data_IF_004438990078
#
_entry.id   IF_004438990078
#
_cell.length_a   1.000
_cell.length_b   1.000
_cell.length_c   1.000
_cell.angle_alpha   90.00
_cell.angle_beta   90.00
_cell.angle_gamma   90.00
#
_symmetry.space_group_name_H-M   'P 1'
#
loop_
_entity.id
_entity.type
_entity.pdbx_description
1 polymer ?
#
# COMPACT_ATOMS: atom_id res chain seq x y z
N UNK A 1 12.22 -7.88 31.10
CA UNK A 1 10.10 -8.24 30.82
C UNK A 1 10.01 -6.50 30.12
N UNK A 2 9.80 -7.15 28.14
CA UNK A 2 9.27 -6.29 27.55
C UNK A 2 8.27 -5.67 27.91
N UNK A 3 7.80 -4.85 27.97
CA UNK A 3 6.49 -3.78 28.65
C UNK A 3 5.88 -3.84 27.12
N UNK A 4 4.89 -4.46 27.68
CA UNK A 4 3.34 -4.28 26.29
C UNK A 4 2.56 -3.90 26.94
N UNK A 5 2.00 -3.02 26.00
CA UNK A 5 0.68 -2.08 25.89
C UNK A 5 -0.27 -1.85 25.25
N UNK A 6 -1.59 -2.09 25.64
CA UNK A 6 -2.47 -2.77 24.91
C UNK A 6 -3.79 -2.03 25.15
N UNK A 7 -4.17 -1.10 23.92
CA UNK A 7 -5.18 -0.76 23.95
C UNK A 7 -6.56 -1.25 23.01
N UNK A 8 -8.17 -0.38 22.80
CA UNK A 8 -8.62 -1.16 22.26
C UNK A 8 -8.06 -1.50 20.57
N UNK A 9 -7.71 -0.35 20.32
CA UNK A 9 -7.13 -0.57 18.44
C UNK A 9 -5.56 -0.93 18.54
N UNK A 10 -4.94 -0.89 19.27
CA UNK A 10 -3.61 -1.41 19.56
C UNK A 10 -2.71 -2.09 20.10
N UNK A 11 -1.71 -2.94 20.08
CA UNK A 11 -1.46 -3.77 21.08
C UNK A 11 0.44 -2.97 20.62
N UNK A 12 0.89 -2.63 21.34
CA UNK A 12 2.47 -1.90 21.47
C UNK A 12 2.95 -3.04 21.94
N UNK A 13 4.64 -2.98 21.80
CA UNK A 13 5.58 -3.74 22.45
C UNK A 13 6.83 -2.84 22.41
N UNK A 14 7.13 -2.26 23.39
CA UNK A 14 8.59 -1.19 24.13
C UNK A 14 10.12 -2.23 23.62
N UNK A 15 10.76 -1.41 22.83
CA UNK A 15 11.63 -1.91 22.36
C UNK A 15 12.94 -1.37 23.35
N UNK A 16 13.54 -1.94 23.07
CA UNK A 16 15.48 -1.93 24.11
C UNK A 16 15.84 -0.26 23.37
N UNK A 17 15.99 0.60 24.17
CA UNK A 17 16.52 2.13 24.17
C UNK A 17 17.20 2.71 22.97
N UNK A 18 18.40 1.37 22.75
CA UNK A 18 18.95 1.78 22.13
C UNK A 18 18.71 0.84 20.20
N UNK A 19 17.74 0.26 20.10
CA UNK A 19 17.28 -0.37 19.15
C UNK A 19 16.60 1.32 17.88
N UNK A 20 17.09 0.36 16.76
CA UNK A 20 16.20 1.47 15.47
C UNK A 20 15.27 0.14 15.09
N UNK A 21 15.00 -0.70 15.26
CA UNK A 21 13.82 -1.45 14.72
C UNK A 21 12.60 -1.04 15.23
N UNK A 22 11.71 -0.80 14.42
CA UNK A 22 10.28 -0.59 14.30
C UNK A 22 9.34 -2.25 13.32
N UNK A 23 8.84 -3.01 14.01
CA UNK A 23 8.73 -3.65 13.78
C UNK A 23 6.91 -3.36 13.48
N UNK A 24 6.21 -4.12 12.38
CA UNK A 24 4.72 -3.48 12.03
C UNK A 24 3.94 -4.71 12.19
N UNK A 25 2.90 -4.75 12.12
CA UNK A 25 1.90 -5.65 11.55
C UNK A 25 0.34 -5.30 11.80
N UNK A 26 0.15 -5.12 10.51
CA UNK A 26 -0.98 -4.07 9.82
C UNK A 26 -2.12 -5.35 10.31
N UNK A 27 -2.11 -6.65 10.20
CA UNK A 27 -3.65 -7.37 9.71
C UNK A 27 -3.10 -8.70 11.09
N UNK A 28 -2.63 -7.96 11.80
CA UNK A 28 -1.82 -8.77 13.63
C UNK A 28 -3.37 -9.51 14.18
N UNK A 29 -4.65 -9.56 14.20
CA UNK A 29 -5.25 -10.07 14.42
C UNK A 29 -7.37 -10.45 13.60
N UNK A 30 -7.63 -11.47 14.22
CA UNK A 30 -9.17 -11.83 13.42
C UNK A 30 -10.52 -11.55 14.04
N UNK A 31 -10.38 -10.85 15.58
CA UNK A 31 -11.20 -10.16 16.20
C UNK A 31 -12.21 -9.25 16.20
N UNK A 32 -12.86 -8.69 16.59
CA UNK A 32 -13.82 -7.77 16.11
C UNK A 32 -14.49 -7.34 17.66
N UNK A 33 -14.32 -6.10 17.67
CA UNK A 33 -14.59 -5.63 18.80
C UNK A 33 -16.43 -5.85 19.26
N UNK A 34 -17.00 -5.99 20.48
CA UNK A 34 -18.28 -6.16 20.72
C UNK A 34 -19.18 -5.85 20.10
N UNK A 35 -19.22 -4.25 19.81
CA UNK A 35 -20.27 -3.48 19.52
C UNK A 35 -20.22 -3.83 17.61
N UNK A 36 -19.63 -4.55 17.05
CA UNK A 36 -19.85 -5.15 16.03
C UNK A 36 -20.21 -6.62 15.20
N UNK A 37 -20.20 -7.35 16.88
CA UNK A 37 -20.25 -8.80 16.68
C UNK A 37 -19.83 -9.52 15.75
N UNK A 38 -20.28 -10.49 14.83
CA UNK A 38 -19.63 -10.94 14.02
C UNK A 38 -19.38 -9.55 12.05
N UNK A 39 -19.95 -8.84 12.34
CA UNK A 39 -20.22 -8.57 11.11
C UNK A 39 -21.21 -9.16 10.48
N UNK A 40 -22.47 -9.94 10.72
CA UNK A 40 -22.82 -10.91 9.50
C UNK A 40 -22.19 -12.07 8.93
N UNK A 41 -20.82 -12.68 9.47
CA UNK A 41 -19.82 -13.85 9.23
C UNK A 41 -20.28 -14.54 9.80
N UNK A 42 -20.16 -15.98 9.37
CA UNK A 42 -20.06 -17.46 9.93
C UNK A 42 -18.72 -17.19 10.59
N UNK A 43 -18.20 -17.89 12.34
CA UNK A 43 -17.10 -17.92 12.95
C UNK A 43 -15.73 -18.22 12.08
N UNK A 44 -16.43 -19.31 11.11
CA UNK A 44 -14.97 -20.18 10.37
C UNK A 44 -14.40 -19.09 9.61
N UNK A 45 -15.26 -17.88 8.86
CA UNK A 45 -14.60 -16.99 8.07
C UNK A 45 -13.50 -16.07 8.86
N UNK A 46 -13.23 -15.87 10.11
CA UNK A 46 -12.28 -15.03 10.97
C UNK A 46 -11.37 -16.22 11.46
N UNK A 47 -11.31 -17.19 10.49
CA UNK A 47 -10.34 -18.29 10.79
C UNK A 47 -9.11 -18.58 9.29
N UNK A 48 -9.66 -17.49 8.36
CA UNK A 48 -9.27 -17.26 7.26
C UNK A 48 -8.53 -15.92 7.11
N UNK A 49 -7.18 -15.85 5.93
CA UNK A 49 -6.42 -15.02 5.39
C UNK A 49 -7.51 -13.26 5.27
N UNK A 50 -8.46 -13.48 5.22
CA UNK A 50 -9.51 -12.55 4.17
C UNK A 50 -9.57 -11.51 6.04
N UNK A 51 -9.41 -12.21 7.81
CA UNK A 51 -9.94 -12.05 8.53
C UNK A 51 -8.30 -11.45 8.99
N UNK A 52 -7.31 -11.99 8.68
CA UNK A 52 -5.96 -11.62 9.75
C UNK A 52 -4.51 -11.85 8.45
N UNK A 53 -3.74 -12.14 8.60
CA UNK A 53 -2.72 -12.47 8.35
C UNK A 53 -1.96 -13.98 9.39
N UNK A 54 -2.06 -15.08 9.16
CA UNK A 54 -1.84 -16.25 9.79
C UNK A 54 -0.42 -16.03 10.13
N UNK A 55 -0.39 -15.94 11.37
CA UNK A 55 1.20 -16.09 11.81
C UNK A 55 2.02 -14.98 12.04
N UNK A 56 1.74 -13.87 11.12
CA UNK A 56 2.16 -13.02 11.11
C UNK A 56 2.35 -11.98 12.39
N UNK A 57 1.41 -11.75 13.06
CA UNK A 57 1.44 -11.75 14.58
C UNK A 57 2.68 -12.62 15.36
N UNK A 58 2.80 -13.80 15.77
CA UNK A 58 4.07 -14.61 16.30
C UNK A 58 4.88 -14.44 15.99
N UNK A 59 5.21 -14.44 14.59
CA UNK A 59 6.90 -13.87 13.66
C UNK A 59 6.81 -12.56 14.50
N UNK A 60 6.42 -11.54 14.27
CA UNK A 60 7.04 -10.16 14.95
C UNK A 60 7.09 -10.30 16.42
N UNK A 61 6.12 -10.80 17.15
CA UNK A 61 6.67 -10.74 18.70
C UNK A 61 7.79 -11.03 18.67
N UNK A 62 7.93 -12.66 18.20
CA UNK A 62 8.99 -13.29 18.36
C UNK A 62 10.55 -12.58 18.07
N UNK A 63 10.55 -11.80 16.56
CA UNK A 63 11.56 -10.28 16.14
C UNK A 63 11.56 -9.34 17.54
N UNK A 64 10.43 -9.12 17.93
CA UNK A 64 10.80 -7.97 18.61
C UNK A 64 11.29 -8.43 20.46
N UNK A 65 11.08 -9.67 20.37
CA UNK A 65 11.63 -10.48 21.81
C UNK A 65 13.14 -10.55 21.05
N UNK A 66 13.91 -11.27 19.82
CA UNK A 66 14.67 -11.90 19.87
C UNK A 66 16.14 -10.83 19.07
N UNK A 67 15.52 -9.37 18.58
CA UNK A 67 16.16 -8.21 18.09
C UNK A 67 16.42 -7.11 18.71
N UNK A 68 15.16 -7.31 20.05
CA UNK A 68 15.09 -6.03 20.77
C UNK A 68 14.34 -4.75 20.47
N UNK A 69 13.24 -5.36 19.12
CA UNK A 69 12.69 -4.13 18.50
C UNK A 69 11.49 -3.85 19.08
N UNK A 70 11.06 -2.35 18.51
CA UNK A 70 9.76 -2.17 19.14
C UNK A 70 8.60 -2.91 18.23
N UNK A 71 7.17 -2.99 18.86
CA UNK A 71 6.74 -3.73 17.37
C UNK A 71 5.11 -2.64 18.11
N UNK A 72 4.22 -2.22 16.63
CA UNK A 72 2.99 -1.90 16.83
C UNK A 72 2.39 -2.92 15.93
N UNK A 73 1.63 -3.38 16.57
CA UNK A 73 0.47 -4.34 15.79
C UNK A 73 -1.09 -3.99 15.88
N UNK A 74 -1.85 -4.56 15.57
CA UNK A 74 -3.49 -4.08 15.35
C UNK A 74 -4.43 -4.88 16.32
N UNK A 75 -5.48 -4.95 17.12
CA UNK A 75 -6.41 -6.09 18.33
C UNK A 75 -7.26 -6.28 17.12
N UNK A 76 -7.82 -5.90 15.80
CA UNK A 76 -8.64 -5.84 15.46
C UNK A 76 -8.55 -6.78 13.76
N UNK A 77 -9.30 -7.47 13.51
CA UNK A 77 -9.50 -7.87 11.95
C UNK A 77 -9.51 -6.67 11.04
N UNK A 78 -8.52 -7.29 9.90
CA UNK A 78 -8.79 -5.93 8.48
C UNK A 78 -10.45 -5.72 8.08
N UNK A 79 -11.28 -6.89 8.18
CA UNK A 79 -12.83 -6.46 7.88
C UNK A 79 -13.80 -6.01 8.60
N UNK A 80 -12.96 -5.22 9.85
CA UNK A 80 -13.14 -4.20 10.47
C UNK A 80 -12.98 -2.80 9.57
N UNK A 81 -11.90 -2.35 9.26
CA UNK A 81 -11.47 -1.45 8.53
C UNK A 81 -9.93 -2.00 8.70
N UNK A 82 -9.38 -2.09 6.97
CA UNK A 82 -8.20 -2.08 6.55
C UNK A 82 -7.09 -1.00 7.05
N UNK A 83 -6.07 -1.14 8.13
CA UNK A 83 -5.37 -0.06 8.03
C UNK A 83 -4.36 0.05 7.25
N UNK A 84 -4.34 -1.08 6.65
CA UNK A 84 -2.78 -1.29 5.54
C UNK A 84 -3.79 -0.61 4.06
N UNK A 85 -4.72 0.17 4.33
CA UNK A 85 -5.52 0.90 3.20
C UNK A 85 -5.41 2.31 3.50
N UNK A 86 -5.11 3.26 2.28
CA UNK A 86 -5.62 4.63 2.43
C UNK A 86 -7.05 4.98 3.16
N UNK A 87 -6.97 6.29 3.19
CA UNK A 87 -8.61 6.70 3.57
C UNK A 87 -9.44 6.49 2.51
N UNK A 88 -9.10 6.96 1.24
CA UNK A 88 -9.94 7.18 -0.11
C UNK A 88 -9.78 5.74 -0.62
N UNK A 89 -9.01 4.86 -0.52
CA UNK A 89 -9.14 3.71 -0.90
C UNK A 89 -10.23 2.68 -0.47
N UNK A 90 -11.25 2.76 -2.06
CA UNK A 90 -12.42 1.67 -1.71
C UNK A 90 -12.32 0.77 -1.17
N UNK A 91 -11.29 -0.14 -0.80
CA UNK A 91 -11.01 -1.23 0.15
C UNK A 91 -10.72 -1.05 1.58
N UNK A 92 -10.80 0.08 1.86
CA UNK A 92 -10.15 0.45 3.30
C UNK A 92 -11.57 -0.36 4.46
N UNK A 93 -12.84 -0.50 3.89
CA UNK A 93 -13.84 -0.82 4.64
C UNK A 93 -14.36 -2.50 3.63
N UNK A 94 -13.86 -3.25 3.50
CA UNK A 94 -14.43 -4.62 2.62
C UNK A 94 -15.98 -4.76 2.43
N UNK A 95 -16.63 -4.82 1.75
CA UNK A 95 -17.79 -5.34 1.87
C UNK A 95 -17.64 -6.63 0.75
N UNK A 96 -16.88 -6.96 0.09
CA UNK A 96 -16.49 -8.44 -0.51
C UNK A 96 -15.13 -8.90 -0.26
N UNK A 97 -14.92 -9.62 -0.07
CA UNK A 97 -13.13 -10.16 0.34
C UNK A 97 -13.51 -11.79 0.07
N UNK A 98 -12.34 -12.22 -0.90
CA UNK A 98 -12.61 -13.25 -1.58
C UNK A 98 -13.63 -14.15 -1.72
N UNK A 99 -14.35 -13.75 -2.47
CA UNK A 99 -15.74 -14.00 -2.71
C UNK A 99 -16.68 -14.18 -1.46
N UNK A 100 -16.27 -13.83 -0.43
CA UNK A 100 -17.38 -13.47 1.03
C UNK A 100 -17.77 -12.38 0.66
N UNK A 101 -19.20 -11.90 0.82
CA UNK A 101 -20.07 -10.87 1.38
C UNK A 101 -19.68 -10.84 2.49
N UNK A 102 -19.40 -9.57 3.36
CA UNK A 102 -19.59 -9.11 4.65
C UNK A 102 -20.72 -7.94 4.59
N UNK A 103 -22.20 -8.57 5.46
CA UNK A 103 -22.71 -8.33 5.31
C UNK A 103 -23.01 -6.75 6.32
N UNK A 104 -22.30 -6.63 7.17
CA UNK A 104 -22.09 -5.78 7.90
C UNK A 104 -21.59 -4.56 7.33
N UNK A 105 -20.90 -4.78 6.69
CA UNK A 105 -19.95 -3.47 5.04
C UNK A 105 -20.94 -3.34 4.27
N UNK A 106 -21.57 -3.83 3.83
CA UNK A 106 -22.57 -3.54 2.72
C UNK A 106 -23.20 -2.24 2.37
N UNK A 107 -23.64 -1.78 3.76
CA UNK A 107 -24.74 -0.66 3.42
C UNK A 107 -23.91 0.30 4.66
N UNK A 108 -23.01 0.51 5.26
CA UNK A 108 -22.21 1.45 5.93
C UNK A 108 -22.30 3.25 5.31
N UNK A 109 -22.82 4.08 6.30
CA UNK A 109 -22.46 5.44 5.98
C UNK A 109 -20.76 5.76 6.42
N UNK A 110 -21.37 7.34 6.18
CA UNK A 110 -20.39 8.14 6.08
C UNK A 110 -19.60 8.37 7.77
N UNK A 111 -20.83 8.54 8.69
CA UNK A 111 -21.11 8.72 9.97
C UNK A 111 -19.67 7.38 10.29
N UNK A 112 -20.44 6.18 10.21
CA UNK A 112 -19.76 4.68 10.74
C UNK A 112 -18.76 4.73 10.10
N UNK A 113 -18.15 4.93 8.99
CA UNK A 113 -17.23 5.08 8.17
C UNK A 113 -15.96 5.77 9.14
N UNK A 114 -16.16 7.14 9.29
CA UNK A 114 -15.47 7.48 9.84
C UNK A 114 -15.23 7.94 11.54
N UNK A 115 -16.48 7.01 12.38
CA UNK A 115 -16.57 6.11 13.63
C UNK A 115 -15.39 5.01 13.69
N UNK A 116 -15.17 4.40 12.66
CA UNK A 116 -14.20 3.36 12.17
C UNK A 116 -12.76 3.90 12.36
N UNK A 117 -12.50 4.29 11.42
CA UNK A 117 -11.29 5.42 10.93
C UNK A 117 -10.73 6.34 12.23
N UNK A 118 -11.43 7.03 12.94
CA UNK A 118 -11.38 7.47 14.66
C UNK A 118 -10.92 6.36 15.55
N UNK A 119 -11.89 5.21 15.82
CA UNK A 119 -11.57 4.36 16.74
C UNK A 119 -10.10 3.18 16.49
N UNK A 120 -10.01 3.24 15.37
CA UNK A 120 -9.09 1.99 14.48
C UNK A 120 -8.19 2.09 14.08
N UNK A 121 -8.40 2.91 12.82
CA UNK A 121 -6.91 3.35 11.69
C UNK A 121 -6.66 4.51 12.47
N UNK A 122 -6.93 5.38 12.47
CA UNK A 122 -6.19 6.24 13.33
C UNK A 122 -5.28 6.46 14.54
N UNK A 123 -5.81 5.64 15.17
CA UNK A 123 -5.09 5.03 17.09
C UNK A 123 -3.68 4.37 16.60
N UNK A 124 -3.68 3.32 15.25
CA UNK A 124 -2.98 2.62 14.97
C UNK A 124 -1.40 3.76 14.54
N UNK A 125 -1.72 4.12 13.34
CA UNK A 125 -0.92 5.15 12.51
C UNK A 125 -0.61 6.12 13.56
N UNK A 126 -1.38 6.41 14.62
CA UNK A 126 -0.70 7.06 15.79
C UNK A 126 0.53 7.23 15.89
N UNK A 127 0.40 5.62 17.06
CA UNK A 127 1.20 4.98 17.46
C UNK A 127 2.22 4.39 16.65
N UNK A 128 2.31 4.22 15.18
CA UNK A 128 3.55 3.75 14.48
C UNK A 128 4.28 5.41 14.54
N UNK A 129 3.75 6.61 14.04
CA UNK A 129 4.23 7.75 13.91
C UNK A 129 4.91 8.13 15.12
N UNK A 130 4.46 8.04 16.72
CA UNK A 130 4.86 8.67 18.01
C UNK A 130 6.20 7.91 17.65
N UNK A 131 6.27 6.85 17.52
CA UNK A 131 6.99 5.67 17.94
C UNK A 131 8.39 6.36 17.37
N UNK A 132 8.23 6.27 15.53
CA UNK A 132 9.07 6.96 14.95
C UNK A 132 9.59 8.28 15.15
N UNK A 133 8.71 9.40 15.44
CA UNK A 133 9.25 10.40 15.80
C UNK A 133 9.84 10.84 17.13
N UNK A 134 9.61 9.77 18.63
CA UNK A 134 10.48 9.38 19.52
C UNK A 134 12.16 9.01 18.86
N UNK A 135 12.01 8.13 18.26
CA UNK A 135 13.04 7.87 17.93
C UNK A 135 14.37 8.98 17.08
N UNK A 136 13.70 9.69 16.11
CA UNK A 136 14.19 10.47 15.13
C UNK A 136 14.68 11.61 16.43
N UNK A 137 13.67 12.02 17.24
CA UNK A 137 14.28 12.96 18.14
C UNK A 137 15.21 13.16 19.20
N UNK A 138 15.62 11.73 19.38
CA UNK A 138 17.33 11.45 20.44
C UNK A 138 18.08 10.94 19.16
N UNK A 139 18.02 10.89 17.73
CA UNK A 139 18.86 10.55 16.55
C UNK A 139 18.98 10.15 16.22
N UNK A 140 18.09 8.76 16.94
CA UNK A 140 18.02 7.49 15.88
C UNK A 140 17.22 7.54 14.65
N UNK A 141 18.12 6.96 13.44
CA UNK A 141 17.57 6.60 11.86
C UNK A 141 16.69 5.31 12.04
N UNK A 142 15.54 5.57 12.62
CA UNK A 142 14.50 4.11 12.48
C UNK A 142 14.84 3.52 11.03
N UNK A 143 14.07 2.19 11.06
CA UNK A 143 14.32 1.18 10.18
C UNK A 143 12.90 0.34 10.41
N UNK A 144 11.89 0.54 9.64
CA UNK A 144 10.65 -0.04 9.70
C UNK A 144 10.70 -1.54 9.10
N UNK A 145 10.15 -2.37 9.43
CA UNK A 145 10.04 -3.65 9.03
C UNK A 145 8.09 -4.45 9.29
N UNK A 146 7.77 -4.22 8.16
CA UNK A 146 6.39 -4.62 8.09
C UNK A 146 5.92 -6.30 8.07
N UNK A 147 5.51 -6.92 8.71
CA UNK A 147 5.43 -8.39 8.81
C UNK A 147 3.59 -8.67 8.33
N UNK A 148 3.72 -9.49 6.89
CA UNK A 148 2.41 -10.33 6.82
C UNK A 148 2.55 -11.48 6.33
N UNK A 149 1.51 -12.27 5.84
CA UNK A 149 1.48 -13.86 5.48
C UNK A 149 0.47 -13.63 4.15
N UNK A 150 0.91 -14.79 3.43
CA UNK A 150 -0.01 -14.95 2.18
C UNK A 150 -0.34 -15.95 2.09
N UNK A 151 -1.29 -16.43 1.84
CA UNK A 151 -1.80 -17.93 0.63
C UNK A 151 -1.00 -18.76 0.18
N UNK A 152 -0.56 -19.81 0.25
CA UNK A 152 0.03 -20.62 -0.48
C UNK A 152 -0.31 -20.99 -2.06
N UNK A 153 -1.65 -20.87 -2.31
CA UNK A 153 -2.34 -20.34 -3.61
C UNK A 153 -3.71 -19.48 -3.74
N UNK A 154 -4.16 -19.42 -4.60
CA UNK A 154 -4.82 -18.11 -5.31
C UNK A 154 -5.81 -18.39 -5.90
N UNK A 155 -7.20 -18.50 -6.00
CA UNK A 155 -7.68 -18.91 -7.28
C UNK A 155 -7.41 -19.79 -8.29
N UNK A 156 -7.20 -20.99 -7.76
CA UNK A 156 -5.98 -22.09 -8.04
C UNK A 156 -5.38 -22.58 -8.65
N UNK A 157 -4.48 -21.41 -8.20
CA UNK A 157 -2.86 -21.03 -8.80
C UNK A 157 -2.31 -21.43 -7.68
N UNK A 158 -1.09 -21.99 -7.25
CA UNK A 158 -0.13 -22.23 -6.39
C UNK A 158 0.56 -20.75 -6.32
N UNK A 159 1.20 -20.68 -5.00
CA UNK A 159 2.12 -19.19 -5.15
C UNK A 159 3.46 -20.14 -4.82
N UNK A 160 4.56 -20.11 -5.59
CA UNK A 160 5.71 -20.72 -4.88
C UNK A 160 6.92 -20.18 -4.49
N UNK A 161 6.25 -18.98 -3.86
CA UNK A 161 7.29 -18.15 -2.84
C UNK A 161 7.11 -18.85 -1.60
N UNK A 162 8.50 -18.61 -1.16
CA UNK A 162 8.11 -18.96 0.72
C UNK A 162 8.03 -17.53 1.02
N UNK A 163 8.74 -16.59 0.53
CA UNK A 163 8.60 -15.28 1.30
C UNK A 163 8.70 -14.30 0.06
N UNK A 164 8.08 -12.94 0.36
CA UNK A 164 8.05 -12.40 -0.84
C UNK A 164 8.83 -10.80 -0.09
N UNK A 165 9.36 -10.13 -0.78
CA UNK A 165 9.74 -8.77 -0.51
C UNK A 165 9.00 -7.96 -0.86
N UNK A 166 8.61 -6.99 -0.27
CA UNK A 166 7.99 -5.70 -0.99
C UNK A 166 8.48 -4.66 -1.20
N UNK A 167 8.44 -3.76 -1.84
CA UNK A 167 8.88 -2.16 -1.83
C UNK A 167 8.77 -1.88 -3.12
N UNK A 168 9.10 -0.47 -3.04
CA UNK A 168 8.62 0.43 -3.94
C UNK A 168 9.89 1.27 -4.51
N UNK A 169 10.24 2.69 -4.04
CA UNK A 169 11.21 3.72 -4.47
C UNK A 169 12.39 3.47 -3.75
N UNK A 170 12.21 2.98 -2.45
CA UNK A 170 13.52 2.78 -1.64
C UNK A 170 13.90 1.28 -1.38
N UNK A 171 14.48 0.52 -2.18
CA UNK A 171 15.21 -0.60 -2.00
C UNK A 171 16.57 -0.89 -1.04
N UNK A 172 16.66 0.26 -0.30
CA UNK A 172 18.15 0.27 0.61
C UNK A 172 18.18 -1.05 1.48
N UNK A 173 16.64 -1.60 1.89
CA UNK A 173 16.59 -2.89 2.63
C UNK A 173 16.39 -3.89 2.05
N UNK A 174 15.23 -3.27 0.84
CA UNK A 174 14.39 -4.93 0.38
C UNK A 174 15.50 -5.82 -0.63
N UNK A 175 16.34 -5.01 -1.18
CA UNK A 175 17.20 -5.48 -2.29
C UNK A 175 18.47 -6.00 -1.61
N UNK A 176 18.91 -5.83 -0.84
CA UNK A 176 20.42 -7.02 0.32
C UNK A 176 19.42 -8.03 0.78
N UNK A 177 18.59 -7.69 1.06
CA UNK A 177 17.79 -8.83 1.86
C UNK A 177 16.90 -9.99 1.11
N UNK A 178 16.68 -9.54 0.18
CA UNK A 178 16.51 -10.27 -1.07
C UNK A 178 17.54 -11.43 -1.47
N UNK A 179 19.06 -10.96 -1.66
CA UNK A 179 20.11 -11.16 -1.96
C UNK A 179 20.25 -12.45 -0.90
N UNK A 180 20.37 -12.01 0.21
CA UNK A 180 20.38 -12.73 1.98
C UNK A 180 19.62 -13.81 1.64
N UNK A 181 18.07 -14.16 1.75
CA UNK A 181 16.97 -15.02 1.56
C UNK A 181 17.30 -16.15 0.09
N UNK A 182 18.09 -15.10 -0.81
CA UNK A 182 18.06 -16.13 -1.72
C UNK A 182 19.13 -17.11 -1.60
N UNK A 183 20.13 -16.85 -1.42
CA UNK A 183 21.38 -17.63 -0.61
C UNK A 183 21.38 -18.76 0.56
N UNK A 184 19.96 -18.86 1.05
CA UNK A 184 19.37 -20.11 1.74
C UNK A 184 19.16 -21.27 0.60
N UNK A 185 19.93 -22.27 0.64
CA UNK A 185 19.18 -23.57 -0.03
C UNK A 185 17.75 -23.53 -0.19
N UNK A 186 17.27 -23.89 -1.07
CA UNK A 186 15.97 -24.50 -1.52
C UNK A 186 14.74 -23.05 -1.18
N UNK A 187 15.17 -22.23 -0.57
CA UNK A 187 14.34 -20.90 -0.22
C UNK A 187 13.66 -19.66 -1.40
N UNK A 188 12.67 -20.07 -1.77
CA UNK A 188 12.22 -19.06 -2.94
C UNK A 188 11.69 -17.82 -2.82
N UNK A 189 12.40 -16.96 -2.54
CA UNK A 189 11.74 -15.38 -2.26
C UNK A 189 11.73 -14.74 -3.91
N UNK A 190 10.40 -14.39 -3.88
CA UNK A 190 9.34 -12.79 -4.58
C UNK A 190 10.64 -11.96 -4.22
N UNK A 191 10.47 -11.07 -5.42
CA UNK A 191 10.89 -9.69 -5.48
C UNK A 191 9.51 -8.77 -5.85
N UNK A 192 8.94 -8.02 -5.37
CA UNK A 192 7.59 -7.39 -5.50
C UNK A 192 6.48 -8.67 -6.34
N UNK A 193 6.45 -9.84 -4.94
CA UNK A 193 5.92 -11.12 -5.04
C UNK A 193 5.40 -11.86 -4.00
N UNK A 194 4.19 -11.95 -3.83
CA UNK A 194 3.04 -11.80 -4.78
C UNK A 194 2.43 -11.00 -5.15
N UNK A 195 2.36 -9.54 -4.44
CA UNK A 195 2.20 -8.42 -4.32
C UNK A 195 3.07 -7.67 -4.73
N UNK A 196 2.80 -6.28 -5.26
CA UNK A 196 3.37 -5.31 -5.44
C UNK A 196 3.57 -4.31 -4.03
N UNK A 197 5.18 -3.93 -3.96
CA UNK A 197 5.04 -2.99 -2.61
C UNK A 197 5.08 -1.03 -3.30
N UNK A 198 4.40 -0.93 -4.14
CA UNK A 198 3.53 0.64 -4.84
C UNK A 198 1.97 -0.05 -4.54
N UNK A 199 2.03 0.43 -3.54
CA UNK A 199 0.87 1.29 -3.11
C UNK A 199 0.39 2.31 -2.11
N UNK A 200 -0.18 3.46 -2.61
CA UNK A 200 0.05 4.66 -2.84
C UNK A 200 -1.35 4.35 -1.11
N UNK A 201 -1.04 5.59 -0.27
CA UNK A 201 -1.74 5.37 1.29
C UNK A 201 -1.77 4.19 1.95
N UNK A 202 -0.70 2.96 1.81
CA UNK A 202 -0.35 1.89 2.60
C UNK A 202 -0.03 2.24 4.09
N UNK A 203 0.78 1.94 4.83
CA UNK A 203 1.04 2.04 5.91
C UNK A 203 2.76 2.24 5.86
N UNK A 204 3.17 1.55 4.78
CA UNK A 204 4.14 2.12 4.24
C UNK A 204 4.69 3.33 3.58
N UNK A 205 4.10 3.22 2.37
CA UNK A 205 3.71 4.74 1.85
C UNK A 205 3.98 5.52 2.89
N UNK A 206 3.20 5.79 3.79
CA UNK A 206 2.84 6.93 5.10
C UNK A 206 3.93 6.66 5.40
N UNK A 207 4.21 5.98 6.33
CA UNK A 207 5.72 5.94 7.63
C UNK A 207 6.90 6.19 6.97
N UNK A 208 6.80 5.08 5.80
CA UNK A 208 8.36 5.00 5.18
C UNK A 208 8.76 5.91 3.96
N UNK A 209 7.82 5.53 2.63
CA UNK A 209 8.32 6.72 1.88
C UNK A 209 8.30 7.77 1.93
N UNK A 210 7.06 8.35 2.36
CA UNK A 210 6.66 9.68 2.17
C UNK A 210 7.43 10.79 3.48
N UNK A 211 8.70 9.79 4.25
CA UNK A 211 9.15 10.18 5.49
C UNK A 211 10.53 10.34 5.48
N UNK A 212 11.11 9.40 4.12
CA UNK A 212 12.29 8.95 4.07
C UNK A 212 12.77 8.54 4.48
N UNK A 213 11.91 7.28 5.82
CA UNK A 213 12.53 6.02 7.02
C UNK A 213 13.01 4.90 5.97
N UNK A 214 13.79 4.42 6.20
CA UNK A 214 14.27 2.97 5.18
C UNK A 214 12.85 1.96 5.89
N UNK A 215 12.64 0.96 4.59
CA UNK A 215 11.35 0.32 5.25
C UNK A 215 11.38 -1.00 4.52
N UNK A 216 11.22 -1.65 4.98
CA UNK A 216 10.61 -3.12 3.66
C UNK A 216 8.98 -3.80 4.07
N UNK A 217 8.46 -4.25 3.63
CA UNK A 217 7.50 -5.78 4.24
C UNK A 217 7.61 -6.62 3.42
N UNK A 218 7.84 -7.23 4.35
CA UNK A 218 7.75 -9.20 4.33
C UNK A 218 6.77 -10.03 4.18
N UNK A 219 6.23 -10.98 3.36
CA UNK A 219 5.30 -11.19 3.39
C UNK A 219 5.90 -12.74 3.62
N UNK A 220 5.51 -13.91 4.52
CA UNK A 220 5.65 -15.24 4.77
C UNK A 220 4.30 -16.22 4.30
N UNK A 221 4.72 -17.23 3.62
CA UNK A 221 3.60 -17.86 3.19
C UNK A 221 2.77 -18.32 4.40
N UNK A 222 2.04 -18.64 4.87
CA UNK A 222 0.93 -18.80 6.23
C UNK A 222 1.47 -20.61 6.12
N UNK A 223 1.25 -21.23 5.65
CA UNK A 223 1.19 -22.40 6.00
C UNK A 223 2.93 -22.67 6.72
N UNK A 224 3.48 -22.09 6.26
CA UNK A 224 5.20 -21.95 6.94
C UNK A 224 4.92 -21.13 8.28
N UNK A 225 4.10 -20.70 8.34
CA UNK A 225 4.20 -20.32 10.05
C UNK A 225 2.73 -19.77 10.94
N UNK A 226 2.26 -21.38 10.65
CA UNK A 226 0.53 -21.74 10.45
C UNK A 226 0.90 -22.56 12.23
N UNK A 227 2.47 -22.66 12.52
CA UNK A 227 2.46 -23.44 13.80
C UNK A 227 3.66 -22.62 14.58
N UNK A 228 3.89 -23.21 15.76
CA UNK A 228 4.78 -22.53 16.50
C UNK A 228 6.01 -22.98 15.90
N UNK A 229 6.71 -23.99 15.85
CA UNK A 229 7.76 -24.94 15.21
C UNK A 229 8.14 -23.85 13.50
N UNK A 230 7.14 -23.81 12.58
CA UNK A 230 7.54 -22.62 11.58
C UNK A 230 7.73 -21.29 12.25
N UNK A 231 6.88 -20.86 12.84
CA UNK A 231 7.25 -19.67 13.85
C UNK A 231 8.56 -19.16 13.96
N UNK A 232 8.87 -20.17 15.05
CA UNK A 232 10.18 -19.69 15.32
C UNK A 232 11.84 -20.10 14.33
N UNK A 233 11.17 -20.96 13.35
CA UNK A 233 12.50 -20.97 12.19
C UNK A 233 12.59 -19.67 11.36
N UNK A 234 11.06 -19.27 11.10
CA UNK A 234 11.16 -18.16 10.17
C UNK A 234 11.87 -16.85 11.38
N UNK A 235 11.18 -16.84 12.46
CA UNK A 235 11.76 -15.45 13.47
C UNK A 235 13.79 -16.01 13.54
N UNK A 236 13.73 -17.05 13.65
CA UNK A 236 15.93 -16.92 13.08
C UNK A 236 16.09 -16.57 11.84
N UNK A 237 15.49 -17.13 11.10
CA UNK A 237 15.82 -16.52 9.53
C UNK A 237 15.60 -15.32 9.46
N UNK A 238 14.43 -14.53 9.49
CA UNK A 238 14.43 -13.06 9.30
C UNK A 238 15.36 -11.99 10.61
N UNK A 239 15.13 -12.93 11.43
CA UNK A 239 16.36 -12.19 12.43
C UNK A 239 17.65 -11.76 12.22
N UNK A 240 18.36 -12.99 11.34
CA UNK A 240 19.35 -13.08 10.52
C UNK A 240 19.82 -12.09 9.29
N UNK A 241 18.50 -11.67 8.66
CA UNK A 241 18.65 -10.84 7.61
C UNK A 241 18.45 -9.39 8.18
N UNK A 242 17.97 -9.83 9.49
CA UNK A 242 17.51 -8.20 9.66
C UNK A 242 18.71 -7.39 10.81
N UNK A 243 19.32 -8.16 11.81
CA UNK A 243 20.67 -7.58 12.21
C UNK A 243 20.98 -7.10 11.29
N UNK A 244 22.17 -7.20 10.22
CA UNK A 244 22.80 -6.18 9.80
C UNK A 244 22.42 -5.23 9.71
N UNK A 245 20.98 -4.56 9.48
CA UNK A 245 20.57 -3.43 8.65
C UNK A 245 20.83 -2.76 10.21
N UNK A 246 20.23 -3.15 11.67
CA UNK A 246 20.06 -2.50 12.67
C UNK A 246 21.76 -2.30 13.33
N UNK A 247 22.84 -2.78 13.24
CA UNK A 247 23.96 -2.46 13.33
C UNK A 247 24.65 -1.27 11.99
N UNK A 248 24.10 -0.70 11.15
CA UNK A 248 24.73 -0.18 10.44
C UNK A 248 23.78 1.18 10.72
N UNK A 249 24.60 2.60 11.48
CA UNK A 249 24.24 3.57 11.32
C UNK A 249 24.43 3.89 10.04
N UNK A 250 24.07 3.61 8.59
CA UNK A 250 23.91 3.79 7.18
C UNK A 250 22.69 4.82 7.21
N UNK A 251 22.95 5.53 7.45
CA UNK A 251 22.63 6.84 6.64
C UNK A 251 23.73 6.43 5.31
N UNK A 252 23.29 4.57 4.62
CA UNK A 252 23.03 4.92 2.74
C UNK A 252 21.89 5.71 2.62
N UNK A 253 21.91 7.22 2.80
CA UNK A 253 21.37 8.11 1.86
C UNK A 253 20.42 7.04 0.92
N UNK A 254 18.90 7.24 0.91
CA UNK A 254 18.36 6.85 -0.53
C UNK A 254 19.15 6.36 -1.36
N UNK A 255 19.36 5.83 -2.36
CA UNK A 255 20.13 5.71 -3.91
C UNK A 255 19.48 6.86 -4.03
N UNK A 256 20.03 7.66 -4.47
CA UNK A 256 19.94 9.18 -4.40
C UNK A 256 18.48 9.27 -4.50
N UNK A 257 17.45 9.75 -3.72
CA UNK A 257 15.78 9.97 -4.19
C UNK A 257 16.26 10.59 -5.53
N UNK A 258 15.68 10.05 -6.61
CA UNK A 258 15.77 10.95 -7.81
C UNK A 258 15.43 12.56 -7.75
N UNK A 259 16.61 13.18 -7.77
CA UNK A 259 16.39 14.73 -7.47
C UNK A 259 15.39 15.28 -8.13
N UNK A 260 14.36 15.50 -7.18
CA UNK A 260 12.62 15.64 -7.28
C UNK A 260 12.65 16.89 -8.44
N UNK A 261 13.59 17.79 -8.93
CA UNK A 261 14.13 18.22 -9.53
C UNK A 261 13.67 17.16 -11.21
N UNK A 262 14.64 16.21 -10.54
CA UNK A 262 15.15 15.29 -11.88
C UNK A 262 13.46 14.31 -12.41
N UNK A 263 12.92 14.36 -10.83
CA UNK A 263 12.14 13.28 -11.27
C UNK A 263 10.93 13.85 -11.87
N UNK A 264 10.48 15.15 -11.24
CA UNK A 264 10.23 16.42 -12.10
C UNK A 264 10.15 16.64 -13.38
N UNK A 265 11.06 16.50 -14.08
CA UNK A 265 11.54 16.52 -15.46
C UNK A 265 11.30 15.24 -16.62
N UNK A 266 11.49 14.19 -15.77
CA UNK A 266 11.51 13.01 -16.08
C UNK A 266 10.08 12.66 -16.15
N UNK A 267 8.80 13.25 -15.29
CA UNK A 267 7.12 12.92 -15.63
C UNK A 267 6.73 14.10 -16.09
N UNK A 268 7.78 15.43 -16.23
CA UNK A 268 6.94 16.09 -16.92
C UNK A 268 7.08 15.87 -19.14
N UNK A 269 8.53 15.12 -18.95
CA UNK A 269 9.25 14.52 -20.26
C UNK A 269 8.11 13.55 -20.83
N UNK A 270 7.74 12.17 -19.85
CA UNK A 270 6.88 11.43 -20.35
C UNK A 270 5.45 12.14 -20.94
N UNK A 271 5.00 13.01 -20.11
CA UNK A 271 3.62 13.86 -20.35
C UNK A 271 3.63 14.24 -21.50
N UNK A 272 4.63 15.19 -22.20
CA UNK A 272 5.22 15.74 -22.93
C UNK A 272 4.94 15.09 -24.27
N UNK A 273 5.17 13.67 -24.25
CA UNK A 273 5.48 12.71 -24.96
C UNK A 273 3.76 12.15 -25.33
N UNK A 274 3.19 11.89 -24.12
CA UNK A 274 1.71 11.80 -24.13
C UNK A 274 0.97 12.51 -24.65
N UNK A 275 1.07 14.02 -24.85
CA UNK A 275 0.69 14.89 -25.07
C UNK A 275 0.64 14.76 -26.90
N UNK A 276 2.15 14.37 -26.97
CA UNK A 276 2.62 14.55 -28.86
C UNK A 276 2.06 13.39 -29.45
N UNK A 277 1.81 12.21 -28.87
CA UNK A 277 1.50 11.18 -28.98
C UNK A 277 -0.19 11.25 -29.58
N UNK A 278 -0.96 11.60 -28.80
CA UNK A 278 -2.11 12.29 -29.03
C UNK A 278 -2.34 12.89 -29.82
N UNK A 279 -1.89 14.00 -30.48
CA UNK A 279 -1.49 15.26 -31.77
C UNK A 279 -1.76 14.26 -32.67
N UNK A 280 -1.08 13.39 -32.58
CA UNK A 280 -1.15 12.49 -33.78
C UNK A 280 -1.77 11.57 -34.14
N UNK A 281 -2.82 11.13 -32.82
CA UNK A 281 -3.86 10.17 -33.58
C UNK A 281 -5.10 11.15 -33.03
N UNK A 282 -5.08 11.75 -33.74
CA UNK A 282 -6.50 12.40 -34.66
C UNK A 282 -7.74 11.94 -35.08
N UNK A 283 -6.97 10.58 -35.27
CA UNK A 283 -8.00 9.32 -35.77
C UNK A 283 -9.13 9.31 -34.53
N UNK A 284 -8.37 8.84 -32.93
CA UNK A 284 -8.78 8.80 -32.15
C UNK A 284 -9.59 9.90 -31.44
N UNK A 285 -10.89 9.55 -31.60
CA UNK A 285 -11.74 10.75 -31.15
C UNK A 285 -11.98 10.98 -29.37
N UNK A 286 -12.33 11.87 -28.52
CA UNK A 286 -12.70 11.89 -27.69
C UNK A 286 -13.15 10.94 -26.61
N UNK A 287 -14.57 10.67 -27.39
CA UNK A 287 -15.35 9.28 -26.77
C UNK A 287 -14.76 8.23 -26.67
N UNK A 288 -13.42 7.75 -27.59
CA UNK A 288 -13.29 6.21 -27.30
C UNK A 288 -12.16 6.56 -26.21
N UNK A 289 -11.33 7.82 -26.06
CA UNK A 289 -10.72 7.58 -25.18
C UNK A 289 -11.74 7.80 -24.05
N UNK A 290 -12.37 8.26 -23.70
CA UNK A 290 -13.05 8.34 -22.50
C UNK A 290 -13.40 7.22 -22.16
N UNK A 291 -14.36 6.29 -23.16
CA UNK A 291 -14.73 4.84 -22.92
C UNK A 291 -13.76 3.85 -22.83
N UNK A 292 -12.37 4.01 -22.96
CA UNK A 292 -11.41 2.64 -23.27
C UNK A 292 -10.66 3.25 -21.70
N UNK A 293 -10.47 4.72 -21.51
CA UNK A 293 -9.27 4.67 -19.98
C UNK A 293 -9.54 5.45 -19.35
N UNK A 294 -11.00 6.01 -19.44
CA UNK A 294 -12.03 7.22 -18.31
C UNK A 294 -11.53 8.21 -18.39
N UNK A 295 -10.59 8.62 -19.36
CA UNK A 295 -10.31 10.37 -19.16
C UNK A 295 -10.04 10.68 -20.89
N UNK A 296 -9.52 11.93 -21.34
CA UNK A 296 -9.70 12.23 -22.72
C UNK A 296 -9.13 13.58 -22.69
N UNK A 297 -8.71 14.15 -23.98
CA UNK A 297 -7.95 15.45 -24.37
C UNK A 297 -8.24 16.26 -23.69
N UNK A 298 -9.46 16.93 -23.59
CA UNK A 298 -10.45 17.75 -22.13
C UNK A 298 -9.60 17.60 -20.91
N UNK A 299 -10.28 16.21 -20.82
CA UNK A 299 -9.22 15.94 -18.97
C UNK A 299 -7.78 16.52 -18.97
N UNK A 300 -6.90 15.68 -19.89
CA UNK A 300 -5.65 16.21 -19.50
C UNK A 300 -5.00 17.85 -19.68
N UNK A 301 -6.39 18.58 -20.27
CA UNK A 301 -6.21 20.39 -20.46
C UNK A 301 -6.86 21.18 -18.86
N UNK A 302 -7.71 19.96 -18.69
CA UNK A 302 -8.00 20.80 -17.09
C UNK A 302 -7.25 20.34 -16.21
N UNK A 303 -6.74 18.97 -15.88
CA UNK A 303 -5.34 19.13 -15.15
C UNK A 303 -3.95 19.84 -15.18
N UNK A 304 -4.13 20.09 -16.19
CA UNK A 304 -2.92 21.54 -16.30
C UNK A 304 -3.23 22.61 -16.20
N UNK A 305 -4.55 23.16 -16.28
CA UNK A 305 -5.15 24.11 -15.73
C UNK A 305 -4.97 24.31 -14.36
N UNK A 306 -5.99 23.15 -13.91
CA UNK A 306 -5.50 22.78 -12.36
C UNK A 306 -4.41 23.22 -11.87
N UNK A 307 -3.28 22.13 -12.21
CA UNK A 307 -1.83 22.24 -11.65
C UNK A 307 -1.43 23.99 -11.91
N UNK A 308 -2.08 24.34 -12.83
CA UNK A 308 -1.16 26.07 -13.06
C UNK A 308 -1.68 26.99 -12.20
N UNK A 309 -3.03 26.31 -11.81
CA UNK A 309 -3.75 27.63 -10.92
C UNK A 309 -4.43 28.80 -11.68
N UNK A 310 -3.82 29.87 -11.08
CA UNK A 310 -3.93 31.40 -11.94
C UNK A 310 -3.04 31.60 -13.48
N UNK A 311 -1.96 30.47 -13.59
CA UNK A 311 -1.09 30.74 -14.66
C UNK A 311 -1.10 30.55 -16.10
N UNK A 312 -2.32 29.49 -15.88
CA UNK A 312 -2.87 28.83 -17.29
C UNK A 312 -4.41 29.33 -17.34
N UNK A 313 -4.92 29.39 -18.23
CA UNK A 313 -6.21 29.38 -18.72
C UNK A 313 -6.42 28.36 -19.40
N UNK A 314 -8.19 27.84 -18.74
CA UNK A 314 -8.24 26.23 -19.80
C UNK A 314 -8.09 26.90 -21.20
N UNK A 315 -8.32 27.56 -22.36
CA UNK A 315 -8.23 27.96 -23.41
C UNK A 315 -6.47 27.68 -23.90
N UNK A 316 -5.43 27.96 -22.80
CA UNK A 316 -4.44 27.58 -23.40
C UNK A 316 -3.87 26.47 -22.98
N UNK A 317 -4.32 25.73 -21.81
CA UNK A 317 -4.14 24.14 -21.64
C UNK A 317 -4.62 23.50 -22.96
N UNK A 318 -5.66 23.67 -23.33
CA UNK A 318 -6.52 23.36 -24.12
C UNK A 318 -5.75 23.10 -26.09
N UNK A 319 -5.11 24.55 -26.26
CA UNK A 319 -4.06 24.72 -26.90
C UNK A 319 -2.95 23.86 -26.97
N UNK A 320 -2.39 23.74 -25.71
CA UNK A 320 -1.17 22.87 -25.17
C UNK A 320 -1.31 21.39 -25.74
N UNK A 321 -2.65 20.86 -25.26
CA UNK A 321 -3.27 19.49 -25.22
C UNK A 321 -3.23 19.11 -27.01
N UNK A 322 -3.74 20.35 -27.48
CA UNK A 322 -4.36 20.16 -28.77
C UNK A 322 -3.38 20.31 -29.97
N UNK A 323 -2.46 20.92 -29.72
CA UNK A 323 -1.68 21.83 -30.49
C UNK A 323 -2.33 22.91 -31.94
N UNK A 324 -3.09 22.98 -31.52
CA UNK A 324 -4.42 24.34 -31.94
C UNK A 324 -5.57 24.85 -30.99
N UNK A 325 -5.84 25.57 -31.64
CA UNK A 325 -7.40 26.00 -30.75
C UNK A 325 -8.40 25.20 -30.79
N UNK A 326 -8.55 25.17 -29.91
CA UNK A 326 -9.73 23.29 -29.57
C UNK A 326 -11.18 23.30 -30.51
N UNK A 327 -11.42 24.66 -31.18
CA UNK A 327 -12.82 24.85 -31.62
C UNK A 327 -12.08 24.34 -33.50
N UNK A 328 -11.29 24.59 -33.95
CA UNK A 328 -10.12 24.63 -35.15
C UNK A 328 -10.09 22.76 -35.03
N UNK A 329 -9.86 22.30 -34.22
CA UNK A 329 -9.69 20.88 -34.18
C UNK A 329 -11.17 20.27 -34.30
N UNK A 330 -11.36 20.86 -33.01
CA UNK A 330 -13.35 20.50 -33.29
C UNK A 330 -14.06 20.16 -34.94
N UNK A 331 -13.60 21.38 -35.83
CA UNK A 331 -13.75 21.62 -36.90
C UNK A 331 -13.50 20.20 -37.81
N UNK A 332 -11.72 19.99 -37.04
CA UNK A 332 -11.38 19.38 -38.48
C UNK A 332 -11.26 17.73 -38.25
N UNK A 333 -11.48 17.50 -37.23
CA UNK A 333 -11.21 16.28 -36.11
C UNK A 333 -12.45 15.55 -35.84
N UNK A 334 -13.29 15.99 -35.17
CA UNK A 334 -14.33 15.70 -34.61
C UNK A 334 -15.17 15.25 -35.52
N UNK A 335 -15.60 13.69 -35.43
CA UNK A 335 -16.61 13.22 -35.77
C UNK A 335 -18.14 13.16 -35.19
N UNK A 336 -18.96 12.80 -35.46
CA UNK A 336 -20.20 12.54 -34.53
C UNK A 336 -20.26 11.41 -34.41
N UNK A 337 -20.24 10.95 -32.84
CA UNK A 337 -20.33 9.95 -32.36
C UNK A 337 -21.60 8.90 -32.26
N UNK A 338 -21.08 7.67 -32.64
CA UNK A 338 -21.84 6.64 -32.78
C UNK A 338 -23.19 6.60 -32.05
N UNK A 339 -23.72 5.53 -31.96
CA UNK A 339 -24.96 5.08 -31.09
C UNK A 339 -24.02 3.93 -30.59
N UNK A 340 -23.13 3.06 -30.70
CA UNK A 340 -22.05 2.56 -30.17
C UNK A 340 -21.52 3.04 -28.94
N UNK A 341 -20.49 4.08 -29.45
CA UNK A 341 -19.90 4.70 -28.49
C UNK A 341 -20.73 5.33 -27.45
N UNK A 342 -21.70 6.17 -27.67
CA UNK A 342 -22.90 6.89 -26.72
C UNK A 342 -23.42 5.59 -25.82
N UNK A 343 -23.67 4.61 -25.90
CA UNK A 343 -24.10 4.08 -25.18
C UNK A 343 -23.03 3.03 -24.25
N UNK A 344 -21.58 3.27 -24.72
CA UNK A 344 -20.22 2.61 -24.08
C UNK A 344 -20.14 3.82 -23.03
N UNK A 345 -20.48 5.40 -23.82
CA UNK A 345 -20.13 6.10 -22.46
C UNK A 345 -20.93 6.69 -21.49
N UNK A 346 -22.25 6.09 -21.57
CA UNK A 346 -23.48 6.31 -20.74
C UNK A 346 -23.48 4.86 -19.72
N UNK A 347 -22.86 3.99 -20.02
CA UNK A 347 -22.57 2.60 -19.03
C UNK A 347 -21.18 2.81 -18.60
N UNK A 348 -20.03 3.46 -19.50
CA UNK A 348 -18.47 3.58 -17.92
C UNK A 348 -18.98 4.52 -17.28
N UNK A 349 -20.14 5.87 -17.29
CA UNK A 349 -20.17 7.10 -16.24
C UNK A 349 -21.84 6.63 -15.26
N UNK A 350 -21.84 5.05 -15.03
CA UNK A 350 -23.03 5.57 -14.22
C UNK A 350 -22.18 4.96 -12.72
N UNK A 351 -21.05 4.85 -12.21
CA UNK A 351 -20.67 4.75 -11.69
C UNK A 351 -20.18 5.98 -10.50
#
# INVERSE_FOLDING_TARGET
>A
MVKIEVDEAVEFVAGLPETRLVLLCDHAANRLPPAYGALGLAAKEFERHIAYDIGAREVTLGLAARLGGFAVMTRHSRLLIDPNRGLDDPTLIMALSDGVIVPGNAAIDEAEKRNRIARYHAPYHARIAETLDAMTGVGTAPLIVSLHSFTPSWKGKSRPWHAGILWDQDGRIARPMIELLRAEPGLVVGDNEPYSGALDGDTLSRHGTLRGIAHVLVEVRQDLIARKSGVDEWVERLARVIEPFMKDGTNAQPEAAMDDAIKTAIEATAFRRLIAHLRQRSDVQNIDLMNLAGFCRNCLANWLAEAAGAELSRDEARRMVYGMAYEEWKAKHQTEASATQKAAFEKSHKH
#
